data_IF_993111353492
#
_entry.id   IF_993111353492
#
_cell.length_a   1.000
_cell.length_b   1.000
_cell.length_c   1.000
_cell.angle_alpha   90.00
_cell.angle_beta   90.00
_cell.angle_gamma   90.00
#
_symmetry.space_group_name_H-M   'P 1'
#
loop_
_entity.id
_entity.type
_entity.pdbx_description
1 polymer ?
#
# COMPACT_ATOMS: atom_id res chain seq x y z
N UNK A 1 -8.88 -15.68 -9.07
CA UNK A 1 -8.75 -14.45 -9.83
C UNK A 1 -7.63 -13.54 -9.20
N UNK A 2 -6.40 -13.21 -9.18
CA UNK A 2 -5.15 -12.75 -8.92
C UNK A 2 -5.42 -11.16 -8.65
N UNK A 3 -6.38 -10.31 -7.80
CA UNK A 3 -6.56 -9.26 -7.20
C UNK A 3 -4.99 -8.04 -7.76
N UNK A 4 -5.15 -6.98 -8.43
CA UNK A 4 -4.52 -6.04 -8.57
C UNK A 4 -4.15 -5.07 -7.55
N UNK A 5 -2.45 -4.41 -7.35
CA UNK A 5 -2.02 -3.87 -5.83
C UNK A 5 -3.68 -3.15 -6.32
N UNK A 6 -3.36 -2.07 -7.18
CA UNK A 6 -4.85 -1.28 -6.92
C UNK A 6 -6.04 -1.41 -6.75
N UNK A 7 -6.63 -2.55 -7.09
CA UNK A 7 -7.77 -2.81 -6.14
C UNK A 7 -7.63 -3.47 -4.69
N UNK A 8 -6.38 -3.88 -4.29
CA UNK A 8 -6.05 -4.04 -3.11
C UNK A 8 -6.14 -2.79 -2.00
N UNK A 9 -5.55 -2.32 -2.51
CA UNK A 9 -5.60 -0.55 -2.22
C UNK A 9 -7.10 0.27 -2.16
N UNK A 10 -7.61 0.38 -3.32
CA UNK A 10 -8.94 0.48 -3.03
C UNK A 10 -9.78 0.62 -2.19
N UNK A 11 -9.75 -1.32 -2.26
CA UNK A 11 -10.72 -1.71 -1.37
C UNK A 11 -10.65 -1.48 0.42
N UNK A 12 -9.40 -1.27 0.64
CA UNK A 12 -8.69 -0.91 1.98
C UNK A 12 -8.99 0.71 2.37
N UNK A 13 -9.28 1.78 0.90
CA UNK A 13 -9.80 3.19 1.38
C UNK A 13 -11.24 3.08 1.87
N UNK A 14 -11.79 2.03 0.67
CA UNK A 14 -13.49 2.20 0.45
C UNK A 14 -13.92 1.57 1.89
N UNK A 15 -13.07 0.36 2.79
CA UNK A 15 -13.65 0.16 3.98
C UNK A 15 -13.10 0.73 5.08
N UNK A 16 -11.98 1.54 4.71
CA UNK A 16 -11.71 2.50 5.95
C UNK A 16 -12.30 4.29 5.91
N UNK A 17 -12.60 4.55 4.97
CA UNK A 17 -13.22 5.87 4.57
C UNK A 17 -14.82 5.78 4.61
N UNK A 18 -15.50 4.35 4.32
CA UNK A 18 -17.02 4.31 4.45
C UNK A 18 -17.46 5.16 3.30
N UNK A 19 -17.08 4.57 2.03
CA UNK A 19 -17.20 5.45 0.71
C UNK A 19 -17.82 4.19 -0.04
N UNK A 20 -18.88 4.34 -1.00
CA UNK A 20 -19.08 3.46 -1.97
C UNK A 20 -18.45 2.82 -2.77
N UNK A 21 -17.42 3.80 -3.21
CA UNK A 21 -16.46 3.85 -4.34
C UNK A 21 -15.62 4.35 -4.14
N UNK A 22 -14.19 3.98 -4.85
CA UNK A 22 -12.34 4.68 -5.20
C UNK A 22 -11.81 4.65 -6.81
N UNK A 23 -11.76 5.74 -7.05
CA UNK A 23 -11.36 5.64 -8.18
C UNK A 23 -9.69 5.16 -7.94
N UNK A 24 -8.99 5.34 -9.31
CA UNK A 24 -7.68 5.21 -9.13
C UNK A 24 -6.86 6.54 -8.49
N UNK A 25 -6.77 7.96 -9.31
CA UNK A 25 -6.30 8.90 -9.43
C UNK A 25 -7.10 9.73 -7.61
N UNK A 26 -8.03 9.16 -6.98
CA UNK A 26 -8.74 9.75 -6.16
C UNK A 26 -8.01 10.24 -4.80
N UNK A 27 -7.75 11.23 -4.18
CA UNK A 27 -6.48 10.92 -3.32
C UNK A 27 -7.41 10.94 -1.89
N UNK A 28 -6.71 10.27 -1.07
CA UNK A 28 -6.96 9.59 0.17
C UNK A 28 -7.55 10.67 1.39
N UNK A 29 -6.58 11.97 1.64
CA UNK A 29 -7.37 12.89 2.17
C UNK A 29 -8.41 13.73 1.59
N UNK A 30 -8.19 14.07 0.04
CA UNK A 30 -9.82 14.85 -0.62
C UNK A 30 -11.11 13.36 0.09
N UNK A 31 -10.97 12.58 -0.01
CA UNK A 31 -11.99 11.19 0.69
C UNK A 31 -12.28 11.52 1.69
N UNK A 32 -11.43 12.15 2.75
CA UNK A 32 -11.90 12.49 3.95
C UNK A 32 -10.51 12.06 4.80
N UNK A 33 -9.69 11.10 4.18
CA UNK A 33 -8.76 10.35 5.17
C UNK A 33 -7.72 11.33 6.43
N UNK A 34 -6.95 10.75 7.03
CA UNK A 34 -6.56 11.82 8.14
C UNK A 34 -5.85 10.11 8.95
N UNK A 35 -4.77 11.29 10.10
CA UNK A 35 -3.82 10.66 10.21
C UNK A 35 -3.79 9.06 10.58
N UNK A 36 -4.91 8.87 12.07
CA UNK A 36 -5.37 7.79 12.43
C UNK A 36 -5.81 6.59 11.32
N UNK A 37 -7.04 7.16 10.40
CA UNK A 37 -6.88 6.11 9.20
C UNK A 37 -5.70 6.30 8.51
N UNK A 38 -4.60 6.51 8.28
CA UNK A 38 -3.70 6.00 7.29
C UNK A 38 -2.65 5.48 7.61
N UNK A 39 -2.76 5.22 9.27
CA UNK A 39 -1.81 4.67 9.91
C UNK A 39 -2.52 2.98 10.02
N UNK A 40 -4.02 2.80 9.80
CA UNK A 40 -5.23 1.31 9.74
C UNK A 40 -4.88 0.86 8.50
N UNK A 41 -4.38 2.40 7.43
CA UNK A 41 -4.16 1.58 5.89
C UNK A 41 -3.33 1.04 5.72
N UNK A 42 -2.03 1.61 6.27
CA UNK A 42 -0.79 0.77 6.01
C UNK A 42 -0.65 -0.35 6.96
N UNK A 43 -1.15 -0.64 7.64
CA UNK A 43 -1.08 -2.09 8.71
C UNK A 43 -2.21 -2.82 7.60
N UNK A 44 -3.25 -2.21 7.49
CA UNK A 44 -3.95 -3.47 6.82
C UNK A 44 -3.60 -3.61 5.27
N UNK A 45 -3.02 -2.62 4.96
CA UNK A 45 -2.20 -3.12 3.27
C UNK A 45 -0.75 -3.94 4.03
N UNK A 46 -0.16 -3.79 4.95
CA UNK A 46 1.02 -4.69 5.01
C UNK A 46 0.48 -6.37 5.40
N UNK A 47 -0.54 -6.77 6.05
CA UNK A 47 -1.02 -7.71 5.81
C UNK A 47 -1.72 -8.27 4.93
N UNK A 48 -2.23 -7.27 3.74
CA UNK A 48 -2.69 -7.93 2.27
C UNK A 48 -1.16 -8.12 1.42
N UNK A 49 -0.42 -7.41 1.34
CA UNK A 49 0.23 -7.28 0.35
C UNK A 49 1.92 -7.48 0.88
N UNK A 50 1.76 -8.09 1.92
CA UNK A 50 3.06 -8.62 2.85
C UNK A 50 4.25 -7.12 2.54
N UNK A 51 4.32 -6.20 2.04
CA UNK A 51 4.72 -5.05 2.33
C UNK A 51 4.56 -3.67 2.92
N UNK A 52 5.58 -3.26 3.81
CA UNK A 52 5.77 -1.96 4.66
C UNK A 52 5.64 -0.99 3.97
N UNK A 53 4.62 0.18 3.90
CA UNK A 53 5.01 1.22 3.23
C UNK A 53 4.88 2.21 4.32
N UNK A 54 6.36 3.21 4.07
CA UNK A 54 6.13 3.56 5.41
C UNK A 54 5.43 5.11 5.14
N UNK A 55 4.79 5.89 6.82
CA UNK A 55 3.67 7.06 6.42
C UNK A 55 4.07 8.46 5.75
N UNK A 56 5.48 8.35 6.00
CA UNK A 56 6.37 9.63 5.19
C UNK A 56 5.69 9.39 3.36
N UNK A 57 6.42 8.62 3.19
CA UNK A 57 5.80 7.62 1.34
C UNK A 57 4.53 7.50 1.41
N UNK A 58 3.49 7.92 2.38
CA UNK A 58 2.23 7.85 2.28
C UNK A 58 1.70 9.01 1.71
N UNK A 59 2.07 10.01 2.72
CA UNK A 59 1.61 11.13 2.74
C UNK A 59 2.36 11.69 1.48
N UNK A 60 3.26 11.51 0.93
CA UNK A 60 3.43 11.82 -0.91
C UNK A 60 2.58 11.38 -1.23
N UNK A 61 2.20 9.83 -1.57
CA UNK A 61 1.89 9.15 -2.68
C UNK A 61 0.12 9.25 -2.03
N UNK A 62 -0.15 10.26 -2.56
CA UNK A 62 -1.18 10.61 -1.84
C UNK A 62 -2.84 9.14 -3.11
N UNK A 63 -2.61 9.12 -4.13
CA UNK A 63 -3.80 8.26 -4.98
C UNK A 63 -3.54 6.85 -4.57
N UNK A 64 -4.59 6.01 -5.06
CA UNK A 64 -4.59 4.67 -4.88
C UNK A 64 -3.32 4.08 -6.13
N UNK A 65 -3.17 5.00 -7.15
CA UNK A 65 -2.40 5.01 -8.20
C UNK A 65 -0.94 4.31 -7.79
N UNK A 66 -0.42 5.60 -7.38
CA UNK A 66 0.98 6.19 -6.55
C UNK A 66 1.19 5.06 -5.59
N UNK A 67 0.16 4.61 -4.58
CA UNK A 67 0.32 3.93 -3.60
C UNK A 67 0.67 2.55 -4.03
N UNK A 68 -0.47 1.69 -4.97
CA UNK A 68 -0.26 0.80 -5.52
C UNK A 68 1.59 0.58 -6.08
N UNK A 69 2.00 1.87 -6.98
CA UNK A 69 2.94 1.69 -7.36
C UNK A 69 4.65 1.45 -7.06
N UNK A 70 3.93 2.07 -5.73
CA UNK A 70 5.06 1.75 -4.87
C UNK A 70 5.24 0.64 -4.02
N UNK A 71 3.82 0.35 -3.41
CA UNK A 71 4.00 -1.25 -3.15
C UNK A 71 4.70 -2.11 -3.95
N UNK A 72 4.06 -2.31 -4.93
CA UNK A 72 4.72 -2.82 -6.16
C UNK A 72 6.07 -3.13 -6.28
N UNK A 73 6.73 -1.82 -6.66
CA UNK A 73 8.26 -0.81 -6.25
C UNK A 73 8.86 -1.89 -5.17
N UNK A 74 8.70 -1.42 -3.69
CA UNK A 74 9.16 -2.69 -2.87
C UNK A 74 9.06 -3.95 -2.83
N UNK A 75 8.47 -4.00 -3.17
CA UNK A 75 7.78 -5.79 -3.40
C UNK A 75 9.30 -6.45 -4.69
N UNK A 76 9.40 -5.66 -5.70
CA UNK A 76 10.14 -6.25 -6.88
C UNK A 76 11.84 -6.11 -6.18
N UNK A 77 12.13 -4.75 -5.55
CA UNK A 77 13.48 -4.78 -4.36
C UNK A 77 13.64 -5.94 -3.55
N UNK A 78 12.09 -6.01 -2.80
CA UNK A 78 12.82 -7.32 -1.52
C UNK A 78 12.81 -8.28 -2.21
N UNK A 79 12.41 -8.78 -3.61
CA UNK A 79 12.52 -10.05 -4.50
C UNK A 79 13.99 -10.07 -4.44
N UNK A 80 14.66 -8.99 -4.99
CA UNK A 80 16.32 -8.72 -5.59
C UNK A 80 17.05 -8.67 -4.63
N UNK A 81 17.00 -8.44 -3.23
CA UNK A 81 17.26 -8.75 -2.19
C UNK A 81 17.28 -10.16 -1.64
N UNK A 82 18.21 -11.17 -2.13
CA UNK A 82 18.21 -12.35 -1.99
C UNK A 82 19.24 -12.51 -1.13
N UNK A 83 18.84 -13.85 -0.16
CA UNK A 83 19.62 -13.94 1.19
C UNK A 83 20.90 -14.43 0.79
N UNK A 84 22.06 -13.74 1.29
CA UNK A 84 23.39 -14.44 1.10
C UNK A 84 23.40 -15.42 2.27
N UNK A 85 23.35 -16.53 2.03
CA UNK A 85 23.71 -17.47 2.52
C UNK A 85 25.67 -17.39 2.49
N UNK A 86 26.22 -17.01 3.43
CA UNK A 86 27.43 -16.95 3.92
C UNK A 86 28.01 -18.27 4.65
N UNK A 87 27.61 -19.26 3.58
CA UNK A 87 27.80 -20.49 4.02
C UNK A 87 29.26 -20.58 4.83
N UNK A 88 29.49 -20.57 6.41
CA UNK A 88 31.03 -20.96 6.94
C UNK A 88 30.78 -22.36 6.60
N UNK A 89 32.13 -22.74 6.26
CA UNK A 89 32.43 -24.28 6.06
C UNK A 89 33.41 -24.48 7.22
#
# INVERSE_FOLDING_TARGET
MKVSTQEQVAEVWRELLDVESVAVDQDFFELGGHSMLAVQVLYRLTEVTGVELHLEDFFELGTVEEVAAELDRLRADRRTAEPVFEGEL
#
